data_IF_381464987190
#
_entry.id   IF_381464987190
#
_cell.length_a   1.000
_cell.length_b   1.000
_cell.length_c   1.000
_cell.angle_alpha   90.00
_cell.angle_beta   90.00
_cell.angle_gamma   90.00
#
_symmetry.space_group_name_H-M   'P 1'
#
loop_
_entity.id
_entity.type
_entity.pdbx_description
1 polymer ?
#
# COMPACT_ATOMS: atom_id res chain seq x y z
N UNK A 1 18.62 12.14 11.01
CA UNK A 1 18.09 10.62 10.90
C UNK A 1 16.94 11.13 10.03
N UNK A 2 16.21 9.38 9.75
CA UNK A 2 14.87 9.07 9.40
C UNK A 2 13.96 8.57 10.34
N UNK A 3 12.83 9.29 10.49
CA UNK A 3 12.19 8.80 11.19
C UNK A 3 10.57 8.23 10.26
N UNK A 4 9.99 7.09 10.27
CA UNK A 4 9.05 6.29 9.69
C UNK A 4 7.75 6.32 10.49
N UNK A 5 6.52 6.35 9.99
CA UNK A 5 5.22 6.55 10.71
C UNK A 5 4.39 5.85 9.82
N UNK A 6 3.81 4.27 10.48
CA UNK A 6 2.99 4.15 9.88
C UNK A 6 1.36 4.66 10.46
N UNK A 7 0.48 5.20 9.25
CA UNK A 7 -0.66 5.73 9.67
C UNK A 7 -1.90 5.25 9.91
N UNK A 8 -2.78 5.01 10.00
CA UNK A 8 -3.99 4.08 10.39
C UNK A 8 -5.11 5.02 11.32
N UNK A 9 -6.18 4.47 11.41
CA UNK A 9 -7.76 5.21 11.55
C UNK A 9 -7.22 5.40 13.48
N UNK A 10 -6.36 4.78 13.96
CA UNK A 10 -6.22 4.83 15.91
C UNK A 10 -5.09 6.06 16.18
N UNK A 11 -4.20 6.02 14.88
CA UNK A 11 -2.90 7.08 14.99
C UNK A 11 -3.21 8.30 14.36
N UNK A 12 -4.17 8.41 13.04
CA UNK A 12 -3.95 9.61 12.04
C UNK A 12 -4.38 10.76 12.39
N UNK A 13 -5.35 11.00 13.93
CA UNK A 13 -5.79 11.97 14.23
C UNK A 13 -4.31 12.56 15.60
N UNK A 14 -3.56 11.92 15.89
CA UNK A 14 -2.15 12.18 16.81
C UNK A 14 -1.09 12.46 15.41
N UNK A 15 -1.45 12.85 14.03
CA UNK A 15 -0.36 13.06 12.97
C UNK A 15 0.35 14.54 13.31
N UNK A 16 -0.32 15.13 14.21
CA UNK A 16 0.56 16.52 15.33
C UNK A 16 1.51 16.17 15.73
N UNK A 17 1.02 15.52 16.79
CA UNK A 17 1.96 14.98 18.01
C UNK A 17 2.98 14.00 17.48
N UNK A 18 2.69 13.30 16.45
CA UNK A 18 4.30 12.51 15.50
C UNK A 18 4.82 13.80 14.64
N UNK A 19 4.71 14.73 14.28
CA UNK A 19 5.34 15.68 13.49
C UNK A 19 6.20 16.35 14.57
N UNK A 20 5.30 16.64 15.47
CA UNK A 20 6.31 17.36 17.20
C UNK A 20 6.89 16.48 17.42
N UNK A 21 6.76 15.61 17.67
CA UNK A 21 8.15 14.50 18.21
C UNK A 21 9.07 14.32 16.98
N UNK A 22 8.87 14.43 16.12
CA UNK A 22 10.06 14.30 14.77
C UNK A 22 10.87 15.66 14.93
N UNK A 23 10.29 16.91 15.03
CA UNK A 23 10.49 18.12 15.09
C UNK A 23 11.51 18.30 16.69
N UNK A 24 11.62 17.73 17.41
CA UNK A 24 11.93 17.57 19.20
C UNK A 24 13.33 16.46 19.16
N UNK A 25 12.98 15.57 18.29
CA UNK A 25 14.26 14.40 17.62
C UNK A 25 15.13 15.38 16.78
N UNK A 26 14.64 16.70 16.19
CA UNK A 26 16.01 16.63 15.26
C UNK A 26 15.81 15.73 14.10
N UNK A 27 14.81 15.29 13.29
CA UNK A 27 14.66 14.37 12.74
C UNK A 27 15.18 15.18 11.10
N UNK A 28 16.13 14.66 10.27
CA UNK A 28 16.15 15.44 9.31
C UNK A 28 14.75 14.98 8.19
N UNK A 29 14.21 13.85 7.88
CA UNK A 29 13.70 13.51 7.03
C UNK A 29 12.61 12.64 8.23
N UNK A 30 11.05 12.59 7.55
CA UNK A 30 9.75 12.40 8.50
C UNK A 30 8.99 11.58 7.74
N UNK A 31 8.62 10.52 7.67
CA UNK A 31 7.92 9.95 6.33
C UNK A 31 6.55 9.84 7.56
N UNK A 32 5.23 9.82 6.67
CA UNK A 32 4.00 9.67 7.33
C UNK A 32 3.57 8.62 6.47
N UNK A 33 3.51 7.31 6.50
CA UNK A 33 3.39 6.60 5.76
C UNK A 33 1.51 5.68 6.00
N UNK A 34 1.09 5.77 5.18
CA UNK A 34 -0.31 5.28 5.20
C UNK A 34 -0.57 3.75 5.15
N UNK A 35 -0.91 2.73 5.59
CA UNK A 35 -1.40 2.08 6.22
C UNK A 35 -1.55 1.06 4.58
N UNK A 36 -0.72 0.38 3.87
CA UNK A 36 -1.48 -0.44 2.87
C UNK A 36 -1.86 -1.42 3.34
N UNK A 37 -3.30 -1.78 3.03
CA UNK A 37 -3.89 -3.07 2.90
C UNK A 37 -4.74 -4.49 2.60
N UNK A 38 -2.98 -4.35 1.76
CA UNK A 38 -2.93 -5.66 1.33
C UNK A 38 -1.88 -6.88 2.56
N UNK A 39 -1.93 -7.92 2.57
CA UNK A 39 -1.11 -9.34 3.30
C UNK A 39 -1.84 -8.70 4.40
N UNK A 40 -1.03 -8.48 5.91
CA UNK A 40 -1.47 -8.53 7.26
C UNK A 40 -2.14 -7.87 7.72
N UNK A 41 -2.46 -6.00 6.90
CA UNK A 41 -3.20 -5.28 7.49
C UNK A 41 -4.61 -5.43 7.11
N UNK A 42 -4.73 -5.94 5.92
CA UNK A 42 -5.80 -6.70 5.31
C UNK A 42 -6.94 -7.63 6.25
N UNK A 43 -6.31 -8.29 7.37
CA UNK A 43 -7.17 -9.10 8.55
C UNK A 43 -7.78 -8.14 9.31
N UNK A 44 -7.28 -7.22 9.36
CA UNK A 44 -7.59 -5.65 10.65
C UNK A 44 -7.93 -4.18 9.58
N UNK A 45 -8.52 -4.53 8.86
CA UNK A 45 -8.82 -3.61 7.49
C UNK A 45 -9.77 -2.93 7.95
N UNK A 46 -10.85 -3.40 8.47
CA UNK A 46 -12.16 -2.90 9.48
C UNK A 46 -11.89 -1.77 10.27
N UNK A 47 -10.67 -2.21 11.21
CA UNK A 47 -10.26 -1.25 12.35
C UNK A 47 -8.86 -0.81 12.03
N UNK A 48 -8.40 -0.43 10.98
CA UNK A 48 -7.16 0.17 10.74
C UNK A 48 -7.66 1.20 9.14
N UNK A 49 -8.95 1.00 8.83
CA UNK A 49 -8.64 1.83 7.46
C UNK A 49 -8.91 3.25 8.27
N UNK A 50 -8.43 4.24 7.66
CA UNK A 50 -9.20 5.73 8.56
C UNK A 50 -9.94 5.93 7.94
N UNK A 51 -11.59 7.14 8.29
CA UNK A 51 -11.92 7.95 7.89
C UNK A 51 -11.94 8.56 6.84
N UNK A 52 -12.51 9.28 5.98
CA UNK A 52 -12.80 10.58 5.09
C UNK A 52 -12.17 11.93 6.21
N UNK A 53 -13.13 11.57 7.57
CA UNK A 53 -12.78 12.71 7.71
C UNK A 53 -11.41 13.06 8.68
N UNK A 54 -10.71 12.16 9.34
CA UNK A 54 -9.74 11.39 9.75
C UNK A 54 -8.24 11.97 8.42
N UNK A 55 -8.30 11.48 7.41
CA UNK A 55 -7.72 11.93 6.19
C UNK A 55 -7.23 13.27 5.85
N UNK A 56 -8.66 13.77 5.54
CA UNK A 56 -9.04 15.37 5.87
C UNK A 56 -7.80 16.11 6.58
N UNK A 57 -8.51 15.88 7.72
CA UNK A 57 -7.98 16.33 8.77
C UNK A 57 -6.32 16.52 8.86
N UNK A 58 -5.38 14.86 8.45
CA UNK A 58 -4.45 14.57 8.95
C UNK A 58 -3.39 15.29 7.38
N UNK A 59 -4.07 15.25 6.44
CA UNK A 59 -3.69 15.43 4.77
C UNK A 59 -3.14 17.10 4.80
N UNK A 60 -4.53 18.03 5.61
CA UNK A 60 -3.98 19.47 6.52
C UNK A 60 -2.92 19.92 7.28
N UNK A 61 -3.01 18.81 7.81
CA UNK A 61 -1.91 19.29 9.33
C UNK A 61 -0.71 19.20 8.76
N UNK A 62 -0.61 17.96 7.75
CA UNK A 62 0.71 17.69 7.15
C UNK A 62 1.26 18.66 6.21
N UNK A 63 0.34 18.86 5.28
CA UNK A 63 0.32 20.71 4.16
C UNK A 63 1.39 21.63 5.24
N UNK A 64 0.77 21.95 6.26
CA UNK A 64 0.88 23.10 7.17
C UNK A 64 2.21 22.73 7.52
N UNK A 65 2.29 21.56 8.13
CA UNK A 65 3.86 21.62 8.51
C UNK A 65 5.08 21.52 7.73
N UNK A 66 4.83 20.58 6.31
CA UNK A 66 5.83 20.62 5.80
C UNK A 66 6.21 22.25 4.81
N UNK A 67 4.88 23.11 4.72
CA UNK A 67 5.43 24.80 4.62
C UNK A 67 6.34 25.40 5.77
N UNK A 68 5.80 25.07 7.15
CA UNK A 68 6.91 25.36 8.34
C UNK A 68 8.12 24.77 8.21
N UNK A 69 8.44 23.72 8.15
CA UNK A 69 9.82 23.29 7.82
C UNK A 69 10.35 22.80 6.98
N UNK A 70 9.80 24.09 5.83
CA UNK A 70 11.15 24.09 4.96
C UNK A 70 12.05 24.72 5.21
N UNK A 71 13.07 24.01 4.39
CA UNK A 71 14.40 23.95 4.91
C UNK A 71 15.32 23.46 6.31
N UNK A 72 14.33 23.11 6.96
CA UNK A 72 14.78 22.36 8.18
C UNK A 72 14.23 20.96 8.41
N UNK A 73 13.33 20.62 8.15
CA UNK A 73 12.81 18.80 8.04
C UNK A 73 11.84 18.32 6.92
N UNK A 74 12.30 17.43 5.93
CA UNK A 74 11.81 17.13 5.06
C UNK A 74 10.47 16.23 4.93
N UNK A 75 9.41 16.96 5.40
CA UNK A 75 8.33 15.84 5.65
C UNK A 75 7.67 15.25 4.10
N UNK A 76 7.63 14.00 4.12
CA UNK A 76 6.66 13.00 3.35
C UNK A 76 5.59 12.47 3.59
N UNK A 77 4.51 12.63 3.25
CA UNK A 77 2.94 12.41 3.79
C UNK A 77 2.73 11.61 2.08
N UNK A 78 2.53 10.25 2.46
CA UNK A 78 1.71 9.49 1.52
C UNK A 78 0.46 9.28 1.85
N UNK A 79 -0.59 9.90 0.83
CA UNK A 79 -2.20 9.88 0.93
C UNK A 79 -2.43 8.44 1.22
N UNK A 80 -3.75 8.37 1.32
CA UNK A 80 -4.16 6.52 1.44
C UNK A 80 -5.11 6.58 0.17
N UNK A 81 -4.49 5.93 -0.57
CA UNK A 81 -4.76 5.56 -2.20
C UNK A 81 -6.44 4.90 -2.19
N UNK A 82 -6.82 4.64 -1.18
CA UNK A 82 -8.55 4.37 -1.23
C UNK A 82 -9.40 5.22 -1.35
N UNK A 83 -8.65 6.49 -0.94
CA UNK A 83 -9.61 7.61 -1.29
C UNK A 83 -9.42 8.21 -2.28
N UNK A 84 -8.58 7.88 -3.36
CA UNK A 84 -8.14 8.43 -4.43
C UNK A 84 -8.84 8.17 -5.51
N UNK A 85 -9.07 8.93 -6.75
CA UNK A 85 -9.67 8.70 -8.38
C UNK A 85 -8.74 7.55 -9.44
N UNK A 86 -7.54 7.65 -9.06
CA UNK A 86 -5.96 7.41 -9.85
C UNK A 86 -5.36 6.73 -8.46
N UNK A 87 -4.77 5.32 -8.91
CA UNK A 87 -3.57 4.89 -8.35
C UNK A 87 -1.98 5.76 -8.74
N UNK A 88 -1.83 5.16 -7.37
CA UNK A 88 -0.07 6.04 -7.72
C UNK A 88 0.55 5.04 -8.36
N UNK A 89 1.44 4.87 -8.93
CA UNK A 89 2.74 4.11 -9.22
C UNK A 89 3.61 3.31 -8.97
N UNK A 90 2.75 2.40 -8.47
CA UNK A 90 3.11 1.43 -7.43
C UNK A 90 5.01 0.64 -7.92
N UNK A 91 5.91 1.60 -7.16
CA UNK A 91 7.01 1.28 -7.07
C UNK A 91 8.01 2.12 -8.69
N UNK A 92 7.00 2.95 -9.15
CA UNK A 92 7.20 3.51 -10.26
C UNK A 92 6.94 1.81 -11.54
N UNK A 93 6.13 1.51 -11.48
CA UNK A 93 6.09 0.19 -12.36
C UNK A 93 6.55 -1.04 -12.07
N UNK A 94 6.29 -2.40 -12.22
CA UNK A 94 6.64 -3.81 -11.92
C UNK A 94 8.58 -3.92 -12.00
N UNK A 95 9.14 -3.96 -11.37
CA UNK A 95 10.32 -4.56 -11.84
C UNK A 95 11.02 -3.22 -12.63
N UNK A 96 10.60 -2.22 -12.33
CA UNK A 96 11.18 -0.96 -13.01
C UNK A 96 12.55 -0.18 -12.50
N UNK A 97 12.46 -0.12 -11.02
CA UNK A 97 12.84 0.49 -10.57
C UNK A 97 13.92 -0.07 -9.18
N UNK A 98 13.38 -1.05 -8.58
CA UNK A 98 13.29 -1.82 -7.39
C UNK A 98 13.46 -3.32 -7.41
N UNK A 99 14.15 -3.76 -6.88
CA UNK A 99 14.92 -5.67 -6.58
C UNK A 99 15.25 -5.53 -5.32
N UNK A 100 14.60 -6.47 -4.54
CA UNK A 100 14.85 -7.05 -3.16
C UNK A 100 15.17 -8.47 -3.12
N UNK A 101 16.61 -8.52 -2.27
CA UNK A 101 16.62 -9.74 -1.76
C UNK A 101 16.21 -10.40 -0.59
N UNK A 102 15.55 -11.41 -0.24
CA UNK A 102 15.28 -11.90 0.69
C UNK A 102 16.09 -12.64 1.47
N UNK A 103 16.16 -12.71 2.90
CA UNK A 103 17.37 -13.36 3.27
C UNK A 103 17.27 -14.80 2.88
N UNK A 104 16.54 -15.75 2.86
CA UNK A 104 17.27 -16.88 1.79
C UNK A 104 17.72 -16.78 0.40
N UNK A 105 17.63 -15.57 -0.28
CA UNK A 105 18.21 -15.29 -1.80
C UNK A 105 17.75 -14.61 -2.66
N UNK A 106 16.01 -15.13 -2.22
CA UNK A 106 14.89 -14.97 -3.47
C UNK A 106 15.09 -13.55 -4.08
N UNK A 107 14.91 -12.99 -4.90
CA UNK A 107 15.09 -11.77 -5.75
C UNK A 107 13.37 -11.36 -6.37
N UNK A 108 13.05 -10.41 -5.68
CA UNK A 108 11.72 -9.94 -5.74
C UNK A 108 11.90 -8.47 -6.60
N UNK A 109 10.79 -7.96 -7.45
CA UNK A 109 10.57 -7.18 -8.32
C UNK A 109 9.48 -5.89 -7.78
N UNK A 110 9.30 -6.59 -6.67
CA UNK A 110 8.28 -5.53 -5.35
C UNK A 110 8.63 -6.35 -4.25
N UNK A 111 8.55 -5.70 -2.93
CA UNK A 111 7.98 -6.38 -1.69
C UNK A 111 7.53 -7.08 -1.12
N UNK A 112 6.23 -6.84 -2.07
CA UNK A 112 4.94 -8.27 -1.77
C UNK A 112 4.61 -8.58 -3.03
N UNK A 113 5.51 -9.16 -3.80
CA UNK A 113 5.44 -9.94 -4.92
C UNK A 113 5.36 -11.40 -4.70
N UNK A 114 5.44 -12.34 -3.67
CA UNK A 114 5.11 -13.43 -2.92
C UNK A 114 3.73 -13.46 -2.95
N UNK A 115 2.91 -12.29 -2.89
CA UNK A 115 1.24 -12.49 -2.80
C UNK A 115 0.99 -13.10 -4.11
N UNK A 116 1.88 -13.21 -4.91
CA UNK A 116 1.00 -13.43 -6.41
C UNK A 116 1.30 -14.88 -6.53
N UNK A 117 0.08 -15.73 -6.87
CA UNK A 117 0.11 -17.00 -7.26
C UNK A 117 0.93 -17.45 -8.25
N UNK A 118 1.64 -18.30 -8.80
CA UNK A 118 2.62 -18.69 -10.24
C UNK A 118 3.33 -17.87 -10.18
N UNK A 119 4.07 -17.14 -9.28
CA UNK A 119 6.01 -16.91 -9.47
C UNK A 119 6.65 -17.87 -9.05
N UNK A 120 7.64 -17.97 -9.29
CA UNK A 120 8.85 -18.69 -8.94
C UNK A 120 9.86 -18.04 -8.13
N UNK A 121 9.71 -16.94 -8.90
CA UNK A 121 10.78 -15.90 -8.10
C UNK A 121 12.65 -16.80 -8.12
N UNK A 122 13.20 -15.87 -9.23
CA UNK A 122 14.45 -16.31 -8.85
C UNK A 122 15.70 -16.34 -7.49
N UNK A 123 16.25 -16.80 -7.38
CA UNK A 123 17.06 -16.74 -6.13
C UNK A 123 19.02 -16.42 -6.72
N UNK A 124 19.55 -15.49 -5.49
CA UNK A 124 20.68 -15.20 -6.19
C UNK A 124 22.04 -16.18 -6.62
N UNK A 125 21.24 -17.44 -5.65
CA UNK A 125 22.75 -18.73 -5.32
C UNK A 125 22.19 -19.16 -6.58
N UNK A 126 21.65 -19.22 -7.65
CA UNK A 126 21.60 -20.00 -8.49
C UNK A 126 21.78 -19.08 -9.85
N UNK A 127 21.42 -17.65 -9.64
CA UNK A 127 20.98 -16.51 -10.82
C UNK A 127 21.92 -15.53 -10.57
N UNK A 128 22.00 -14.86 -11.82
CA UNK A 128 22.93 -13.30 -11.89
C UNK A 128 21.70 -12.66 -11.51
N UNK A 129 22.25 -11.35 -10.46
CA UNK A 129 21.20 -10.33 -10.74
C UNK A 129 20.99 -9.51 -12.13
N UNK A 130 22.01 -9.45 -13.01
CA UNK A 130 21.99 -9.22 -14.20
C UNK A 130 20.98 -10.30 -15.01
N UNK A 131 21.34 -11.15 -14.91
CA UNK A 131 19.28 -11.92 -15.54
C UNK A 131 18.36 -11.98 -14.68
N UNK A 132 18.59 -11.76 -13.58
CA UNK A 132 17.35 -11.85 -12.40
C UNK A 132 16.39 -10.22 -12.98
N UNK A 133 17.31 -9.15 -13.22
CA UNK A 133 16.66 -8.27 -13.86
C UNK A 133 16.21 -7.73 -14.76
N UNK A 134 17.07 -8.34 -16.05
CA UNK A 134 16.94 -8.01 -16.89
C UNK A 134 15.79 -9.79 -17.99
N UNK A 135 15.97 -10.52 -17.43
CA UNK A 135 15.83 -11.55 -18.32
C UNK A 135 14.44 -12.81 -17.59
N UNK A 136 14.39 -12.38 -16.36
CA UNK A 136 13.42 -13.24 -15.64
C UNK A 136 12.17 -13.03 -15.92
N UNK A 137 11.54 -14.48 -16.17
CA UNK A 137 9.99 -14.07 -16.32
C UNK A 137 9.12 -13.23 -15.46
N UNK A 138 9.56 -13.32 -14.23
CA UNK A 138 8.53 -13.04 -13.38
C UNK A 138 8.75 -11.53 -13.14
N UNK A 139 10.23 -10.97 -13.47
CA UNK A 139 10.79 -9.38 -13.28
C UNK A 139 9.76 -9.01 -14.59
N UNK A 140 9.81 -9.72 -15.89
CA UNK A 140 9.04 -9.07 -16.59
C UNK A 140 7.91 -9.78 -16.70
N UNK A 141 6.67 -10.11 -15.92
CA UNK A 141 5.78 -10.57 -16.22
C UNK A 141 4.57 -9.41 -16.08
N UNK A 142 4.87 -8.25 -15.26
CA UNK A 142 4.06 -7.10 -15.40
C UNK A 142 5.28 -5.90 -15.58
N UNK A 143 6.26 -6.34 -16.24
CA UNK A 143 7.07 -4.56 -16.74
C UNK A 143 5.85 -4.21 -18.31
N UNK A 144 6.45 -3.00 -18.73
CA UNK A 144 6.04 -2.60 -19.92
C UNK A 144 4.32 -2.41 -19.73
N UNK A 145 3.67 -2.92 -20.84
CA UNK A 145 2.35 -2.45 -20.74
C UNK A 145 1.46 -3.47 -21.48
N UNK A 146 2.38 -4.69 -22.32
CA UNK A 146 1.84 -5.58 -23.25
C UNK A 146 0.58 -6.80 -22.61
N UNK A 147 0.67 -6.89 -20.99
CA UNK A 147 0.13 -7.61 -20.36
C UNK A 147 -0.91 -6.62 -19.61
N UNK A 148 -1.27 -5.51 -19.43
CA UNK A 148 -2.23 -4.72 -19.24
C UNK A 148 -3.68 -5.40 -19.73
N UNK A 149 -4.44 -5.65 -18.85
CA UNK A 149 -5.82 -6.10 -19.69
C UNK A 149 -6.84 -4.47 -19.80
N UNK A 150 -8.00 -4.21 -20.41
CA UNK A 150 -8.66 -2.83 -20.57
C UNK A 150 -9.29 -2.59 -18.93
N UNK A 151 -9.59 -1.38 -18.61
CA UNK A 151 -9.34 -0.31 -19.62
C UNK A 151 -8.07 0.11 -19.71
N UNK A 152 -6.22 -0.23 -18.97
CA UNK A 152 -5.41 0.20 -18.85
C UNK A 152 -4.45 -0.14 -20.16
N UNK A 153 -4.75 -1.15 -20.92
CA UNK A 153 -4.24 -1.37 -22.58
C UNK A 153 -4.28 -0.51 -23.58
N UNK A 154 -5.77 0.34 -23.46
CA UNK A 154 -6.11 1.51 -24.21
C UNK A 154 -6.25 2.88 -23.85
N UNK A 155 -5.66 2.77 -22.13
CA UNK A 155 -5.64 3.91 -21.72
C UNK A 155 -4.63 4.89 -21.87
N UNK A 156 -4.59 6.33 -21.68
CA UNK A 156 -3.90 7.32 -21.77
C UNK A 156 -2.69 7.79 -20.57
N UNK A 157 -3.19 7.08 -19.60
CA UNK A 157 -2.94 7.33 -18.46
C UNK A 157 -1.73 5.78 -18.08
N UNK A 158 -1.74 5.38 -19.03
CA UNK A 158 -0.59 3.07 -18.41
C UNK A 158 0.54 4.21 -17.93
N UNK A 159 1.37 5.17 -18.91
CA UNK A 159 2.32 4.78 -18.68
C UNK A 159 2.68 5.97 -17.01
N UNK A 160 1.73 6.63 -16.85
CA UNK A 160 1.64 7.77 -15.73
C UNK A 160 2.01 6.56 -14.10
N UNK A 161 0.56 5.39 -14.38
CA UNK A 161 0.59 4.63 -13.38
C UNK A 161 0.48 3.24 -13.19
N UNK A 162 1.01 3.27 -14.18
CA UNK A 162 1.36 1.76 -14.81
C UNK A 162 -0.09 0.58 -14.33
N UNK A 163 -0.93 0.89 -14.14
CA UNK A 163 -2.24 0.24 -13.98
C UNK A 163 -2.40 0.47 -12.35
N UNK A 164 -1.41 0.79 -11.32
CA UNK A 164 -1.52 0.87 -10.04
C UNK A 164 -0.75 -0.53 -9.63
N UNK A 165 -0.87 -1.04 -8.51
CA UNK A 165 -0.77 -2.11 -7.71
C UNK A 165 -1.20 -3.32 -8.01
N UNK A 166 -0.44 -4.27 -8.88
CA UNK A 166 -0.41 -5.59 -8.92
C UNK A 166 -1.21 -6.71 -7.83
N UNK A 167 -0.35 -6.23 -6.38
CA UNK A 167 -0.77 -7.37 -5.58
C UNK A 167 -1.78 -6.85 -4.81
N UNK A 168 -2.55 -5.14 -4.82
CA UNK A 168 -3.98 -4.60 -4.74
C UNK A 168 -4.70 -5.05 -5.68
N UNK A 169 -4.51 -5.01 -7.02
CA UNK A 169 -5.23 -5.39 -7.74
C UNK A 169 -5.83 -7.00 -7.53
N UNK A 170 -4.90 -8.14 -7.45
CA UNK A 170 -5.04 -9.39 -6.87
C UNK A 170 -5.78 -9.28 -6.20
N UNK A 171 -5.75 -9.06 -4.77
CA UNK A 171 -6.48 -8.83 -3.46
C UNK A 171 -7.84 -8.57 -3.54
N UNK A 172 -8.24 -7.43 -4.46
CA UNK A 172 -9.42 -6.67 -4.52
C UNK A 172 -9.94 -7.46 -6.13
N UNK A 173 -9.69 -8.32 -6.49
CA UNK A 173 -10.42 -8.79 -7.86
C UNK A 173 -10.42 -10.37 -8.14
N UNK A 174 -9.20 -10.82 -7.31
CA UNK A 174 -8.50 -12.40 -7.43
C UNK A 174 -7.95 -12.55 -8.70
N UNK A 175 -7.34 -11.35 -9.77
CA UNK A 175 -6.46 -11.46 -10.74
C UNK A 175 -5.31 -9.73 -10.66
N UNK A 176 -4.14 -10.05 -10.85
CA UNK A 176 -3.16 -9.48 -10.73
C UNK A 176 -2.72 -8.35 -11.72
N UNK A 177 -3.35 -9.08 -13.06
CA UNK A 177 -2.84 -8.28 -14.15
C UNK A 177 -4.51 -7.78 -14.50
N UNK A 178 -5.84 -7.64 -13.79
CA UNK A 178 -6.60 -6.70 -13.49
C UNK A 178 -6.25 -4.97 -12.78
N UNK A 179 -6.98 -4.20 -14.01
CA UNK A 179 -6.90 -2.57 -12.98
C UNK A 179 -7.02 -2.90 -11.80
N UNK A 180 -6.34 -1.69 -10.72
CA UNK A 180 -5.91 -1.73 -9.80
C UNK A 180 -7.32 -1.11 -9.48
N UNK A 181 -8.40 -1.17 -8.43
CA UNK A 181 -9.37 -1.11 -8.33
C UNK A 181 -9.60 0.25 -7.40
N UNK A 182 -8.73 1.10 -7.04
CA UNK A 182 -8.28 2.32 -6.93
C UNK A 182 -8.88 3.30 -8.24
N UNK A 183 -8.68 2.97 -9.19
CA UNK A 183 -8.70 3.36 -10.58
C UNK A 183 -10.41 3.73 -10.28
N UNK A 184 -10.76 4.97 -10.89
CA UNK A 184 -12.45 5.01 -10.85
C UNK A 184 -12.44 4.34 -12.29
N UNK A 185 -11.77 4.11 -13.18
CA UNK A 185 -11.78 3.87 -14.39
C UNK A 185 -11.96 1.97 -14.36
N UNK A 186 -11.78 1.56 -13.26
CA UNK A 186 -11.30 -0.25 -13.02
C UNK A 186 -13.40 -1.10 -12.89
N UNK A 187 -13.37 -1.44 -13.43
CA UNK A 187 -15.16 -2.40 -13.29
C UNK A 187 -15.46 -2.87 -12.33
N UNK A 188 -14.02 -2.80 -11.07
CA UNK A 188 -14.27 -3.43 -10.06
C UNK A 188 -14.35 -1.79 -8.40
N UNK A 189 -13.78 -0.37 -9.37
CA UNK A 189 -13.70 0.23 -8.16
C UNK A 189 -15.01 0.49 -7.58
N UNK A 190 -16.65 0.22 -7.91
CA UNK A 190 -17.57 0.29 -7.44
C UNK A 190 -17.79 -0.32 -6.06
N UNK A 191 -17.13 -1.56 -5.89
CA UNK A 191 -16.92 -2.86 -5.02
C UNK A 191 -15.97 -2.20 -3.83
N UNK A 192 -15.36 -1.85 -4.43
CA UNK A 192 -13.96 -0.61 -3.24
C UNK A 192 -14.45 -0.03 -2.52
N UNK A 193 -15.46 0.66 -2.99
CA UNK A 193 -16.25 1.96 -2.45
C UNK A 193 -16.81 1.80 -1.84
N UNK A 194 -18.13 0.45 -2.24
CA UNK A 194 -19.05 0.21 -1.35
C UNK A 194 -18.53 -0.45 -0.26
N UNK A 195 -17.36 -1.02 -0.17
CA UNK A 195 -16.67 -1.80 0.93
C UNK A 195 -16.10 -0.72 1.96
N UNK A 196 -15.21 0.56 1.62
CA UNK A 196 -15.08 1.53 2.10
C UNK A 196 -16.52 2.51 3.42
N UNK A 197 -17.14 2.53 2.54
CA UNK A 197 -18.21 3.50 3.09
C UNK A 197 -18.89 2.68 4.03
N UNK A 198 -19.04 1.20 3.80
CA UNK A 198 -19.68 -0.06 4.90
C UNK A 198 -18.86 0.14 6.21
N UNK A 199 -17.63 0.28 5.82
CA UNK A 199 -16.54 0.12 7.02
C UNK A 199 -16.32 1.77 7.50
N UNK A 200 -16.79 3.04 6.95
CA UNK A 200 -16.50 4.06 7.84
C UNK A 200 -17.98 3.96 8.67
N UNK A 201 -18.75 3.40 7.94
CA UNK A 201 -20.54 3.92 8.93
C UNK A 201 -20.40 2.92 10.13
N UNK A 202 -19.67 1.57 10.03
CA UNK A 202 -19.67 0.84 10.91
C UNK A 202 -18.20 1.35 12.37
N UNK A 203 -17.69 2.38 11.72
CA UNK A 203 -16.37 3.01 12.36
C UNK A 203 -17.68 4.60 13.46
N UNK A 204 -18.30 4.97 12.56
CA UNK A 204 -19.27 6.49 13.28
C UNK A 204 -19.75 5.45 13.92
N UNK A 205 -20.76 4.35 13.61
CA UNK A 205 -21.44 3.84 14.90
C UNK A 205 -20.86 3.52 15.69
N UNK A 206 -19.77 2.96 16.34
CA UNK A 206 -18.81 2.32 17.12
C UNK A 206 -18.42 4.20 17.66
N UNK A 207 -18.27 5.10 17.03
CA UNK A 207 -17.79 6.27 17.88
C UNK A 207 -19.09 6.80 18.59
N UNK A 208 -20.52 6.32 18.48
CA UNK A 208 -21.32 6.55 18.95
C UNK A 208 -21.72 5.76 20.22
N UNK A 209 -21.77 4.53 20.54
CA UNK A 209 -22.10 3.46 21.00
C UNK A 209 -20.65 3.28 21.79
N UNK A 210 -19.59 3.49 22.72
CA UNK A 210 -18.12 3.12 22.44
C UNK A 210 -17.38 1.75 21.65
N UNK A 211 -16.36 1.62 21.53
CA UNK A 211 -15.64 1.37 20.64
C UNK A 211 -15.96 -0.12 20.77
N UNK A 212 -16.58 -1.09 19.83
CA UNK A 212 -16.27 -2.78 20.21
C UNK A 212 -14.89 -2.96 19.59
N UNK A 213 -14.17 -3.26 20.83
CA UNK A 213 -12.71 -3.87 20.42
C UNK A 213 -12.59 -4.87 19.69
N UNK A 214 -12.43 -5.05 18.77
CA UNK A 214 -13.02 -6.84 17.99
C UNK A 214 -10.86 -6.63 18.24
N UNK A 215 -10.64 -8.15 18.90
CA UNK A 215 -9.13 -8.53 18.91
C UNK A 215 -8.49 -8.43 17.39
N UNK A 216 -7.19 -7.75 17.68
CA UNK A 216 -6.02 -7.11 16.79
C UNK A 216 -6.03 -8.88 15.67
N UNK A 217 -5.58 -9.21 15.08
CA UNK A 217 -4.91 -10.27 14.53
C UNK A 217 -3.49 -9.88 14.28
N UNK A 218 -2.82 -9.98 14.96
CA UNK A 218 -1.29 -9.41 14.89
C UNK A 218 -0.19 -10.50 14.40
N UNK A 219 0.57 -10.36 13.62
CA UNK A 219 1.23 -11.66 12.63
C UNK A 219 2.52 -12.06 13.89
N UNK A 220 2.38 -13.23 14.07
CA UNK A 220 3.00 -13.96 14.95
C UNK A 220 2.40 -15.85 13.94
N UNK A 221 3.24 -16.70 14.58
CA UNK A 221 3.21 -18.16 14.00
C UNK A 221 1.74 -19.06 14.29
N UNK A 222 1.25 -18.59 15.65
CA UNK A 222 -0.07 -18.99 15.48
C UNK A 222 -1.00 -18.38 14.62
N UNK A 223 -1.21 -17.15 14.39
CA UNK A 223 -2.15 -16.67 13.20
C UNK A 223 -1.95 -17.15 11.81
N UNK A 224 -0.37 -17.09 11.69
CA UNK A 224 0.06 -17.88 10.16
C UNK A 224 -0.62 -18.67 9.69
N UNK A 225 -0.21 -20.03 11.03
CA UNK A 225 -0.72 -20.95 10.54
C UNK A 225 -2.00 -21.14 10.61
N UNK A 226 -3.01 -20.52 11.13
CA UNK A 226 -4.33 -20.83 10.89
C UNK A 226 -4.81 -19.93 9.35
N UNK A 227 -4.56 -19.26 8.74
CA UNK A 227 -4.45 -18.35 8.04
C UNK A 227 -3.99 -19.22 6.99
N UNK A 228 -3.08 -19.91 6.81
CA UNK A 228 -2.52 -20.87 5.83
C UNK A 228 -3.08 -22.12 5.66
N UNK A 229 -3.86 -22.64 6.51
CA UNK A 229 -4.87 -23.99 6.62
C UNK A 229 -6.26 -23.80 6.28
N UNK A 230 -6.83 -22.51 6.42
CA UNK A 230 -7.85 -21.91 6.04
C UNK A 230 -7.69 -20.86 5.20
N UNK A 231 -7.83 -20.68 3.93
CA UNK A 231 -7.62 -19.95 3.20
C UNK A 231 -9.02 -18.88 2.48
#
# INVERSE_FOLDING_TARGET
MVLCFVLHRQNTDQIKDIIELAIALEADYLELATTQYYGWANHNKEQLLPTKEQITKAEKIAHEYQEKMQGKMRIFYVVPDYFEDRPKPCMNGWGNIFLTITPDGTALPCHSARLIPGLELPNVKDSSINWIWNDSPDFNKFRGFDWMKEPCRSCDEKEKDFGGCRCQALMLTGDAANTDPVCSKSPNHGKLVEDIRRIEAEAMHNSSHGIEEKPLVFRNMRASKKLTTNP
#
